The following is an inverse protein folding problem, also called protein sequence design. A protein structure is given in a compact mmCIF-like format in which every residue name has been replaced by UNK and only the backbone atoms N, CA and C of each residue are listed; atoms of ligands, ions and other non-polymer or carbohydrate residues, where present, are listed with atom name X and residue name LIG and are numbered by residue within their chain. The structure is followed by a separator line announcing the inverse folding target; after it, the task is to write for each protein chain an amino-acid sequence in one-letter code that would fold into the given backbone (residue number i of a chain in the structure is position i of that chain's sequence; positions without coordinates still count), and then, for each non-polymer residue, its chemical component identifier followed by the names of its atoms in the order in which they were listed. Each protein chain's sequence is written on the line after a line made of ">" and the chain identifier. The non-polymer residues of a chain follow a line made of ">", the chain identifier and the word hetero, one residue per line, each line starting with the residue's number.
data_IF_552876559236
#
_entry.id   IF_552876559236
#
_cell.length_a   1.000
_cell.length_b   1.000
_cell.length_c   1.000
_cell.angle_alpha   90.00
_cell.angle_beta   90.00
_cell.angle_gamma   90.00
#
_symmetry.space_group_name_H-M   'P 1'
#
loop_
_entity.id
_entity.type
_entity.pdbx_description
1 polymer ?
#
# COMPACT_ATOMS: atom_id res chain seq x y z
N UNK A 1 25.59 -21.24 -8.03
CA UNK A 1 25.70 -20.18 -8.90
C UNK A 1 24.17 -20.04 -9.73
N UNK A 2 23.98 -20.80 -10.10
CA UNK A 2 22.81 -21.01 -10.99
C UNK A 2 21.57 -20.91 -10.18
N UNK A 3 21.66 -21.35 -8.98
CA UNK A 3 20.48 -20.94 -7.75
C UNK A 3 20.75 -19.73 -7.46
N UNK A 4 21.70 -18.68 -7.07
CA UNK A 4 21.35 -17.94 -6.91
C UNK A 4 21.13 -16.53 -8.19
N UNK A 5 21.41 -17.22 -9.30
CA UNK A 5 20.92 -15.84 -10.43
C UNK A 5 19.53 -16.35 -10.47
N UNK A 6 18.60 -17.43 -10.34
CA UNK A 6 17.56 -17.20 -10.75
C UNK A 6 16.94 -16.65 -9.07
N UNK A 7 17.26 -17.03 -7.94
CA UNK A 7 16.90 -16.46 -6.74
C UNK A 7 17.09 -14.62 -7.06
N UNK A 8 18.27 -14.44 -7.56
CA UNK A 8 18.41 -12.77 -7.71
C UNK A 8 17.35 -12.76 -8.63
N UNK A 9 17.06 -13.07 -9.80
CA UNK A 9 15.88 -12.48 -10.65
C UNK A 9 14.32 -12.56 -9.77
N UNK A 10 14.33 -13.38 -8.95
CA UNK A 10 13.03 -13.59 -8.49
C UNK A 10 12.79 -12.05 -7.46
N UNK A 11 14.28 -12.06 -6.77
CA UNK A 11 14.43 -11.13 -5.57
C UNK A 11 14.16 -9.62 -6.39
N UNK A 12 14.68 -9.57 -7.30
CA UNK A 12 14.47 -8.02 -8.07
C UNK A 12 13.21 -7.73 -8.12
N UNK A 13 12.56 -8.53 -8.76
CA UNK A 13 10.86 -8.22 -8.72
C UNK A 13 10.20 -8.47 -7.64
N UNK A 14 10.76 -9.01 -6.63
CA UNK A 14 10.35 -8.70 -4.96
C UNK A 14 9.94 -7.66 -4.97
N UNK A 15 11.42 -7.56 -4.65
CA UNK A 15 12.13 -6.31 -4.30
C UNK A 15 11.06 -4.89 -4.77
N UNK A 16 10.59 -4.93 -6.07
CA UNK A 16 9.93 -3.79 -6.49
C UNK A 16 9.05 -3.72 -6.03
N UNK A 17 8.04 -4.47 -5.45
CA UNK A 17 6.55 -5.35 -5.00
C UNK A 17 6.81 -4.41 -3.37
N UNK A 18 7.89 -5.29 -2.75
CA UNK A 18 8.28 -4.64 -1.29
C UNK A 18 8.34 -3.55 -1.50
N UNK A 19 9.45 -2.59 -1.92
CA UNK A 19 9.49 -1.00 -2.17
C UNK A 19 8.38 -0.62 -2.28
N UNK A 20 7.56 -0.81 -3.57
CA UNK A 20 6.69 0.30 -3.10
C UNK A 20 5.11 -0.12 -1.94
N UNK A 21 5.26 -1.20 -1.68
CA UNK A 21 4.46 -1.54 -0.87
C UNK A 21 4.94 -0.63 0.77
N UNK A 22 6.05 -0.69 0.64
CA UNK A 22 6.75 0.03 2.02
C UNK A 22 6.61 1.48 2.03
N UNK A 23 6.86 1.79 1.00
CA UNK A 23 6.64 3.01 0.95
C UNK A 23 5.19 3.42 1.08
N UNK A 24 4.35 2.57 0.56
CA UNK A 24 2.64 3.05 0.98
C UNK A 24 2.46 2.93 2.52
N UNK A 25 3.37 1.86 2.99
CA UNK A 25 3.41 1.75 4.85
C UNK A 25 3.34 2.42 5.43
N UNK A 26 4.99 2.86 5.25
CA UNK A 26 5.55 4.11 5.36
C UNK A 26 5.06 5.36 5.43
N UNK A 27 4.77 5.93 4.56
CA UNK A 27 3.71 7.16 4.59
C UNK A 27 1.83 7.02 5.47
N UNK A 28 1.48 5.91 5.13
CA UNK A 28 0.51 5.49 5.84
C UNK A 28 0.83 5.86 7.57
N UNK A 29 1.94 5.30 8.19
CA UNK A 29 2.25 5.10 9.67
C UNK A 29 2.50 6.47 9.65
N UNK A 30 3.49 7.23 9.07
CA UNK A 30 3.29 8.96 9.17
C UNK A 30 2.05 9.84 9.54
N UNK A 31 1.14 9.44 8.48
CA UNK A 31 -0.32 10.34 8.80
C UNK A 31 -1.02 9.86 10.17
N UNK A 32 -0.76 8.51 10.48
CA UNK A 32 -1.36 8.05 11.66
C UNK A 32 -0.41 8.91 12.87
N UNK A 33 0.62 8.88 12.48
CA UNK A 33 1.52 9.28 13.73
C UNK A 33 1.12 10.57 14.04
N UNK A 34 1.27 11.57 12.98
CA UNK A 34 0.80 12.83 13.01
C UNK A 34 -0.66 13.39 13.14
N UNK A 35 -1.53 12.58 13.39
CA UNK A 35 -2.77 12.31 13.55
C UNK A 35 -3.55 13.37 12.37
N UNK A 36 -2.80 12.93 10.86
CA UNK A 36 -3.37 13.66 10.06
C UNK A 36 -4.04 12.11 9.14
N UNK A 37 -4.19 11.16 9.87
CA UNK A 37 -4.80 9.94 8.85
C UNK A 37 -6.21 10.45 9.17
N UNK A 38 -7.02 11.07 10.33
CA UNK A 38 -8.20 11.51 10.25
C UNK A 38 -8.62 12.84 9.86
N UNK A 39 -7.37 13.78 8.77
CA UNK A 39 -8.06 14.30 8.01
C UNK A 39 -8.32 14.22 6.30
N UNK A 40 -7.82 13.12 6.37
CA UNK A 40 -8.38 12.02 5.01
C UNK A 40 -10.15 12.20 4.39
N UNK A 41 -10.62 12.05 3.47
CA UNK A 41 -11.91 11.47 3.16
C UNK A 41 -12.05 10.29 3.62
N UNK A 42 -13.14 9.90 4.20
CA UNK A 42 -13.38 8.42 4.52
C UNK A 42 -12.98 7.24 3.65
N UNK A 43 -12.83 7.60 2.13
CA UNK A 43 -12.93 6.25 1.66
C UNK A 43 -10.88 5.99 1.39
N UNK A 44 -10.34 7.10 2.11
CA UNK A 44 -8.89 7.10 2.08
C UNK A 44 -8.46 6.50 3.36
N UNK A 45 -9.50 7.11 4.43
CA UNK A 45 -9.06 6.37 5.68
C UNK A 45 -9.40 4.96 5.97
N UNK A 46 -10.63 4.54 4.78
CA UNK A 46 -10.72 3.17 4.58
C UNK A 46 -9.72 2.13 4.17
N UNK A 47 -9.03 2.76 3.03
CA UNK A 47 -8.01 2.30 2.73
C UNK A 47 -6.73 1.85 3.09
N UNK A 48 -6.59 2.83 3.95
CA UNK A 48 -5.08 3.24 4.41
C UNK A 48 -5.39 2.08 5.78
N UNK A 49 -6.56 2.24 6.56
CA UNK A 49 -6.69 1.07 7.54
C UNK A 49 -6.44 -0.04 6.95
N UNK A 50 -6.90 -0.58 6.44
CA UNK A 50 -6.92 -1.97 5.41
C UNK A 50 -5.91 -2.26 4.77
N UNK A 51 -4.97 -1.58 4.54
CA UNK A 51 -3.71 -1.53 3.86
C UNK A 51 -2.81 -1.48 5.26
N UNK A 52 -2.82 -1.24 6.61
CA UNK A 52 -2.01 -1.53 7.61
C UNK A 52 -2.43 -3.04 8.00
N UNK A 53 -3.71 -3.30 8.15
CA UNK A 53 -4.09 -4.65 8.52
C UNK A 53 -3.92 -5.65 8.03
N UNK A 54 -3.72 -5.64 6.69
CA UNK A 54 -3.82 -6.73 5.61
C UNK A 54 -2.39 -6.29 4.71
N UNK A 55 -0.92 -5.80 4.88
CA UNK A 55 -0.06 -5.28 4.54
C UNK A 55 0.53 -6.54 3.39
N UNK A 56 0.18 -8.27 3.97
CA UNK A 56 0.57 -8.63 2.97
C UNK A 56 -0.12 -9.01 1.89
N UNK A 57 -1.48 -9.04 1.77
CA UNK A 57 -2.29 -9.21 0.66
C UNK A 57 -2.16 -8.26 -0.47
N UNK A 58 -2.44 -9.25 -1.87
CA UNK A 58 -2.63 -8.68 -3.11
C UNK A 58 -3.22 -7.69 -3.19
N UNK A 59 -3.08 -6.22 -4.27
CA UNK A 59 -4.06 -5.42 -4.22
C UNK A 59 -5.24 -5.65 -5.04
N UNK A 60 -5.32 -7.13 -5.80
CA UNK A 60 -7.13 -7.72 -6.05
C UNK A 60 -7.30 -7.96 -4.80
N UNK A 61 -7.01 -8.30 -4.03
CA UNK A 61 -7.48 -8.78 -2.57
C UNK A 61 -7.51 -7.63 -1.57
N UNK A 62 -6.86 -6.56 -1.75
CA UNK A 62 -7.40 -5.46 -0.60
C UNK A 62 -8.09 -4.85 -1.26
N UNK A 63 -8.34 -4.83 -2.53
CA UNK A 63 -9.81 -4.12 -3.33
C UNK A 63 -11.11 -4.83 -2.65
N UNK A 64 -10.74 -6.16 -2.89
CA UNK A 64 -12.11 -6.64 -2.68
C UNK A 64 -12.51 -6.71 -1.01
N UNK A 65 -11.52 -6.32 -0.37
CA UNK A 65 -11.92 -6.30 1.32
C UNK A 65 -12.47 -4.57 1.39
N UNK A 66 -12.57 -3.92 0.71
CA UNK A 66 -13.88 -2.78 0.99
C UNK A 66 -14.70 -2.66 0.69
N UNK A 67 -15.48 -2.14 1.49
CA UNK A 67 -17.29 -2.31 1.95
C UNK A 67 -17.98 -0.76 1.04
N UNK A 68 -18.02 -0.53 -0.08
CA UNK A 68 -18.40 -2.26 -0.86
C UNK A 68 -16.73 -2.15 -2.00
N UNK A 69 -16.92 -3.19 -2.05
CA UNK A 69 -15.16 -3.85 -2.78
C UNK A 69 -15.30 -2.65 -4.39
N UNK A 70 -13.66 -2.34 -4.34
CA UNK A 70 -13.28 -1.42 -5.58
C UNK A 70 -13.20 -2.11 -6.14
N UNK A 71 -12.44 -1.58 -7.56
CA UNK A 71 -11.24 -2.00 -8.68
C UNK A 71 -10.13 -1.72 -8.31
N UNK A 72 -9.22 -2.05 -8.86
CA UNK A 72 -7.65 -2.47 -8.80
C UNK A 72 -7.35 -0.83 -8.94
N UNK A 73 -8.00 -0.38 -9.67
CA UNK A 73 -7.82 0.84 -10.30
C UNK A 73 -8.01 1.96 -9.62
N UNK A 74 -9.49 1.76 -8.69
CA UNK A 74 -9.76 2.28 -7.63
C UNK A 74 -8.23 2.40 -6.35
N UNK A 75 -8.46 0.92 -6.22
CA UNK A 75 -7.36 0.87 -5.32
C UNK A 75 -5.93 1.50 -5.38
N UNK A 76 -5.46 1.50 -6.47
CA UNK A 76 -3.55 2.39 -6.64
C UNK A 76 -4.36 3.56 -6.90
N UNK A 77 -5.73 4.57 -7.15
CA UNK A 77 -5.74 5.76 -6.84
C UNK A 77 -5.55 6.23 -5.95
N UNK A 78 -6.82 5.67 -5.08
CA UNK A 78 -6.36 6.02 -3.50
C UNK A 78 -5.33 5.93 -2.91
N UNK A 79 -4.64 4.31 -3.13
CA UNK A 79 -2.87 4.42 -2.50
C UNK A 79 -1.82 5.34 -3.01
N UNK A 80 -1.96 5.91 -3.93
CA UNK A 80 -1.48 7.03 -4.58
C UNK A 80 -1.80 8.19 -3.34
N UNK A 81 -2.94 8.57 -3.56
CA UNK A 81 -3.20 9.56 -3.20
C UNK A 81 -2.73 9.89 -1.20
N UNK A 82 -2.79 8.47 -0.70
CA UNK A 82 -2.31 8.20 0.91
C UNK A 82 -1.13 8.61 0.60
N UNK A 83 0.02 7.64 -0.23
CA UNK A 83 1.46 7.82 -0.22
C UNK A 83 1.48 9.38 -0.43
N UNK A 84 1.16 10.14 -1.73
CA UNK A 84 1.19 11.53 -1.29
C UNK A 84 1.41 12.11 -0.28
N UNK A 85 0.19 12.18 0.48
CA UNK A 85 -0.44 12.56 1.84
C UNK A 85 0.92 12.63 2.66
N UNK A 86 1.24 11.16 2.50
CA UNK A 86 2.04 11.25 3.73
C UNK A 86 3.31 11.89 3.59
N UNK A 87 4.13 11.87 2.39
CA UNK A 87 5.55 12.10 2.01
C UNK A 87 5.43 14.03 1.70
N UNK A 88 3.96 14.68 1.93
CA UNK A 88 4.48 15.92 1.90
C UNK A 88 4.14 16.22 3.31
N UNK A 89 4.22 15.63 4.53
CA UNK A 89 4.41 15.70 6.04
C UNK A 89 5.84 16.52 6.10
#
# INVERSE_FOLDING_TARGET
>A
AEEARATNWEAANIGRTVRAGQRQLNAIRRLAESHKLESLPPELQETARLRLEHAEVSLTELAALHTPPITKSGLNHRLRKITQAGEEL
#
